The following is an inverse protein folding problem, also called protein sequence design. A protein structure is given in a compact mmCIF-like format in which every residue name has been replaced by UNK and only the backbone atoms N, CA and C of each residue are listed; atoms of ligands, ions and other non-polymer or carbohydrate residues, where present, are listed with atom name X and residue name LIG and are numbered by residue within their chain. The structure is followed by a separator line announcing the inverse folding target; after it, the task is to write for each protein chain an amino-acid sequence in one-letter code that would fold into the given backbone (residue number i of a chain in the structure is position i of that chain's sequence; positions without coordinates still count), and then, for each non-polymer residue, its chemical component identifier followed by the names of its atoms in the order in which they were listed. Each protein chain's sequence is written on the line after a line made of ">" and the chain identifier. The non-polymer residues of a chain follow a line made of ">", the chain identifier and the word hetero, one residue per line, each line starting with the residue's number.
data_IF_066150101551
#
_entry.id   IF_066150101551
#
_cell.length_a   1.000
_cell.length_b   1.000
_cell.length_c   1.000
_cell.angle_alpha   90.00
_cell.angle_beta   90.00
_cell.angle_gamma   90.00
#
_symmetry.space_group_name_H-M   'P 1'
#
loop_
_entity.id
_entity.type
_entity.pdbx_description
1 polymer ?
#
# COMPACT_ATOMS: atom_id res chain seq x y z
N UNK A 1 -33.96 9.68 3.18
CA UNK A 1 -32.42 9.57 2.83
C UNK A 1 -32.12 8.36 2.62
N UNK A 2 -32.73 7.57 2.45
CA UNK A 2 -32.48 6.05 1.87
C UNK A 2 -31.88 5.52 -0.21
N UNK A 3 -32.64 6.99 -0.46
CA UNK A 3 -32.31 7.21 -1.92
C UNK A 3 -31.35 7.47 -3.12
N UNK A 4 -30.20 8.43 -1.97
CA UNK A 4 -29.20 8.77 -2.82
C UNK A 4 -28.26 8.12 -2.93
N UNK A 5 -27.96 7.03 -2.15
CA UNK A 5 -26.72 6.89 -2.49
C UNK A 5 -27.20 4.98 -3.25
N UNK A 6 -28.17 4.57 -3.14
CA UNK A 6 -28.80 3.79 -4.53
C UNK A 6 -28.79 4.65 -5.56
N UNK A 7 -29.03 5.87 -5.90
CA UNK A 7 -29.27 6.02 -7.32
C UNK A 7 -27.77 6.51 -7.43
N UNK A 8 -26.86 7.27 -6.52
CA UNK A 8 -25.34 7.01 -7.10
C UNK A 8 -24.63 5.98 -7.68
N UNK A 9 -25.14 4.88 -7.29
CA UNK A 9 -24.66 3.60 -7.36
C UNK A 9 -25.19 2.92 -8.77
N UNK A 10 -27.01 3.43 -8.82
CA UNK A 10 -27.39 2.70 -10.41
C UNK A 10 -26.77 4.18 -11.41
N UNK A 11 -26.49 4.97 -10.88
CA UNK A 11 -26.24 6.21 -11.69
C UNK A 11 -24.50 6.16 -12.09
N UNK A 12 -24.14 5.06 -11.68
CA UNK A 12 -22.17 5.07 -11.77
C UNK A 12 -22.12 3.54 -12.78
N UNK A 13 -23.13 2.73 -12.53
CA UNK A 13 -23.32 1.25 -13.07
C UNK A 13 -24.24 1.64 -14.26
N UNK A 14 -24.99 2.53 -14.31
CA UNK A 14 -25.62 3.28 -15.67
C UNK A 14 -24.74 4.05 -16.26
N UNK A 15 -23.83 4.97 -15.86
CA UNK A 15 -22.85 5.43 -17.12
C UNK A 15 -21.89 4.65 -17.19
N UNK A 16 -21.33 4.21 -17.06
CA UNK A 16 -20.24 3.01 -17.14
C UNK A 16 -20.50 2.66 -19.05
N UNK A 17 -22.31 2.49 -18.66
CA UNK A 17 -22.82 1.79 -19.66
C UNK A 17 -22.97 3.10 -21.42
N UNK A 18 -23.13 4.74 -20.63
CA UNK A 18 -23.80 5.45 -21.39
C UNK A 18 -22.06 5.95 -21.91
N UNK A 19 -21.50 5.87 -22.00
CA UNK A 19 -20.50 6.25 -22.74
C UNK A 19 -19.45 5.91 -24.05
N UNK A 20 -20.46 4.95 -24.80
CA UNK A 20 -20.49 4.31 -25.84
C UNK A 20 -20.72 5.32 -27.03
N UNK A 21 -20.91 6.39 -27.29
CA UNK A 21 -21.17 7.43 -28.40
C UNK A 21 -20.64 8.80 -28.01
N UNK A 22 -20.00 9.55 -26.96
CA UNK A 22 -19.52 10.58 -27.61
C UNK A 22 -17.90 10.72 -27.95
N UNK A 23 -17.93 11.05 -29.44
CA UNK A 23 -17.08 11.20 -30.66
C UNK A 23 -15.87 10.03 -31.01
N UNK A 24 -16.10 9.09 -31.68
CA UNK A 24 -14.99 8.05 -32.07
C UNK A 24 -13.62 8.12 -32.16
N UNK A 25 -13.24 9.45 -31.89
CA UNK A 25 -12.00 9.76 -31.76
C UNK A 25 -11.10 9.88 -30.85
N UNK A 26 -11.32 9.76 -29.61
CA UNK A 26 -10.31 10.61 -29.11
C UNK A 26 -10.07 9.26 -27.56
N UNK A 27 -11.15 8.03 -27.56
CA UNK A 27 -10.88 6.76 -27.03
C UNK A 27 -9.47 6.38 -28.10
N UNK A 28 -8.68 5.29 -27.13
CA UNK A 28 -7.80 4.55 -27.45
C UNK A 28 -7.48 3.63 -26.58
N UNK A 29 -7.09 1.94 -27.05
CA UNK A 29 -6.64 1.00 -26.96
C UNK A 29 -5.82 0.45 -27.54
N UNK A 30 -4.64 -0.41 -26.55
CA UNK A 30 -3.65 -1.53 -27.03
C UNK A 30 -2.53 -0.09 -27.24
N UNK A 31 -2.74 0.27 -26.32
CA UNK A 31 -1.52 2.05 -26.54
C UNK A 31 -0.06 1.02 -25.90
N UNK A 32 1.33 0.93 -26.46
CA UNK A 32 2.61 0.56 -26.42
C UNK A 32 3.12 1.46 -25.60
N UNK A 33 2.61 2.71 -26.37
CA UNK A 33 3.56 4.00 -26.20
C UNK A 33 2.93 5.44 -25.61
N UNK A 34 4.01 6.58 -25.42
CA UNK A 34 3.05 7.68 -25.57
C UNK A 34 2.54 8.46 -26.78
N UNK A 35 1.92 7.97 -27.43
CA UNK A 35 1.82 8.10 -29.14
C UNK A 35 0.51 9.01 -29.37
N UNK A 36 -0.22 9.64 -28.05
CA UNK A 36 -1.78 10.42 -28.24
C UNK A 36 -1.59 12.04 -28.46
N UNK A 37 -0.18 12.15 -27.96
CA UNK A 37 -0.44 14.04 -27.83
C UNK A 37 -0.43 14.14 -26.26
N UNK A 38 -1.05 15.41 -26.19
CA UNK A 38 -1.51 15.66 -24.41
C UNK A 38 -2.65 15.15 -24.11
N UNK A 39 -2.30 15.02 -23.16
CA UNK A 39 -3.62 14.48 -22.23
C UNK A 39 -4.52 15.51 -21.41
N UNK A 40 -5.19 16.20 -21.48
CA UNK A 40 -5.65 17.66 -21.33
C UNK A 40 -6.18 16.98 -19.74
N UNK A 41 -6.64 18.46 -19.43
CA UNK A 41 -7.16 18.18 -17.29
C UNK A 41 -8.76 17.96 -17.79
N UNK A 42 -9.55 18.07 -18.32
CA UNK A 42 -10.86 18.28 -19.22
C UNK A 42 -10.75 18.74 -20.07
N UNK A 43 -11.86 17.92 -20.65
CA UNK A 43 -12.73 18.23 -21.86
C UNK A 43 -13.96 18.94 -22.14
N UNK A 44 -14.96 19.78 -22.75
CA UNK A 44 -15.77 19.52 -22.59
C UNK A 44 -16.70 19.24 -24.04
N UNK A 45 -17.84 18.76 -23.62
CA UNK A 45 -18.48 17.88 -25.10
C UNK A 45 -20.04 17.95 -24.78
N UNK A 46 -20.66 18.27 -25.99
CA UNK A 46 -22.04 18.74 -25.99
C UNK A 46 -22.92 17.10 -26.41
N UNK A 47 -23.95 16.27 -25.52
CA UNK A 47 -24.79 15.19 -25.76
C UNK A 47 -25.90 15.46 -25.54
N UNK A 48 -27.00 15.13 -26.08
CA UNK A 48 -28.02 15.39 -25.33
C UNK A 48 -29.05 16.95 -25.41
N UNK A 49 -27.98 17.65 -26.20
CA UNK A 49 -28.37 19.23 -26.37
C UNK A 49 -28.07 19.94 -24.61
N UNK A 50 -27.21 19.16 -23.73
CA UNK A 50 -26.17 19.65 -22.63
C UNK A 50 -24.60 19.56 -22.81
N UNK A 51 -24.65 20.67 -21.90
CA UNK A 51 -22.62 20.47 -22.33
C UNK A 51 -22.26 19.65 -21.08
N UNK A 52 -21.24 19.57 -20.98
CA UNK A 52 -21.15 17.83 -20.05
C UNK A 52 -18.90 18.04 -20.33
N UNK A 53 -18.48 17.58 -19.07
CA UNK A 53 -17.33 17.71 -18.77
C UNK A 53 -16.77 16.38 -18.89
N UNK A 54 -15.67 16.19 -19.11
CA UNK A 54 -15.03 14.82 -19.33
C UNK A 54 -13.71 15.18 -18.83
N UNK A 55 -13.32 13.57 -17.68
CA UNK A 55 -12.02 14.03 -17.58
C UNK A 55 -10.84 12.79 -18.42
N UNK A 56 -10.07 12.79 -19.02
CA UNK A 56 -9.29 12.66 -19.27
C UNK A 56 -8.44 11.63 -18.90
N UNK A 57 -8.06 9.85 -18.90
CA UNK A 57 -7.41 9.19 -18.02
C UNK A 57 -6.31 8.19 -18.86
N UNK A 58 -5.36 8.15 -18.42
CA UNK A 58 -5.05 6.89 -18.85
C UNK A 58 -5.30 5.67 -18.43
N UNK A 59 -5.87 4.42 -18.93
CA UNK A 59 -6.07 3.27 -18.31
C UNK A 59 -4.66 2.39 -18.26
N UNK A 60 -4.55 1.46 -17.47
CA UNK A 60 -4.22 0.36 -17.25
C UNK A 60 -5.33 -0.71 -18.29
N UNK A 61 -4.91 -1.75 -19.49
CA UNK A 61 -5.62 -2.75 -19.95
C UNK A 61 -5.08 -4.01 -19.78
N UNK A 62 -3.94 -3.65 -19.11
CA UNK A 62 -3.65 -5.44 -18.01
C UNK A 62 -2.36 -5.72 -19.00
N UNK A 63 -2.24 -5.29 -20.58
CA UNK A 63 -1.36 -5.71 -21.40
C UNK A 63 -0.89 -4.40 -22.29
N UNK A 64 -1.76 -3.38 -22.56
CA UNK A 64 -1.38 -2.13 -22.67
C UNK A 64 -2.20 -0.92 -21.98
N UNK A 65 -1.35 0.19 -22.14
CA UNK A 65 -2.45 1.05 -21.73
C UNK A 65 -4.05 1.61 -23.10
N UNK A 66 -4.45 2.32 -22.46
CA UNK A 66 -6.15 3.02 -23.12
C UNK A 66 -5.99 4.32 -23.01
N UNK A 67 -6.64 4.94 -24.15
CA UNK A 67 -7.55 6.48 -23.39
C UNK A 67 -9.04 6.43 -22.79
N UNK A 68 -9.65 6.80 -22.31
CA UNK A 68 -10.93 6.87 -21.52
C UNK A 68 -10.69 8.06 -20.50
N UNK A 69 -12.25 8.49 -20.98
CA UNK A 69 -13.06 10.01 -20.46
C UNK A 69 -13.70 9.16 -19.27
N UNK A 70 -13.21 9.65 -18.25
CA UNK A 70 -14.35 9.75 -16.86
C UNK A 70 -14.69 11.13 -16.37
N UNK A 71 -15.43 10.50 -15.46
CA UNK A 71 -16.69 11.43 -14.44
C UNK A 71 -16.43 12.52 -13.73
N UNK A 72 -14.82 11.78 -13.27
CA UNK A 72 -14.77 12.80 -12.21
C UNK A 72 -13.03 12.82 -12.35
N UNK A 73 -12.26 14.10 -11.89
CA UNK A 73 -11.04 14.09 -11.86
C UNK A 73 -10.01 13.37 -10.99
N UNK A 74 -10.97 13.10 -9.89
CA UNK A 74 -10.37 12.05 -9.25
C UNK A 74 -9.85 10.44 -9.25
N UNK A 75 -11.14 9.96 -10.29
CA UNK A 75 -10.90 8.77 -10.77
C UNK A 75 -9.90 8.60 -12.07
N UNK A 76 -9.40 9.97 -13.03
CA UNK A 76 -9.05 10.45 -13.91
C UNK A 76 -7.45 10.37 -13.33
N UNK A 77 -7.34 10.54 -12.38
CA UNK A 77 -5.71 10.68 -11.91
C UNK A 77 -5.59 9.53 -11.62
N UNK A 78 -6.55 8.44 -10.08
CA UNK A 78 -5.89 7.47 -10.15
C UNK A 78 -5.87 6.45 -11.36
N UNK A 79 -6.71 6.30 -12.15
CA UNK A 79 -6.37 5.57 -13.47
C UNK A 79 -5.63 6.18 -14.46
N UNK A 80 -5.32 7.25 -14.62
CA UNK A 80 -3.65 8.11 -15.26
C UNK A 80 -2.62 7.44 -14.70
N UNK A 81 -2.61 7.36 -13.40
CA UNK A 81 -1.50 6.56 -12.33
C UNK A 81 -1.38 5.36 -13.02
N UNK A 82 -2.34 4.19 -12.84
CA UNK A 82 -2.04 3.03 -13.46
C UNK A 82 -1.74 3.21 -14.85
N UNK A 83 -2.41 3.69 -16.14
CA UNK A 83 -2.02 3.39 -17.08
C UNK A 83 -0.70 4.30 -17.50
N UNK A 84 -0.53 5.11 -16.73
CA UNK A 84 1.47 5.65 -16.61
C UNK A 84 2.16 4.67 -16.19
N UNK A 85 1.88 3.72 -14.88
CA UNK A 85 2.94 2.33 -14.52
C UNK A 85 3.29 1.74 -15.51
N UNK A 86 1.94 1.41 -16.09
CA UNK A 86 1.57 0.72 -17.41
C UNK A 86 2.43 0.85 -18.77
N UNK A 87 2.55 1.80 -19.29
CA UNK A 87 3.24 2.46 -20.17
C UNK A 87 5.37 2.57 -19.38
N UNK A 88 5.26 3.17 -18.84
CA UNK A 88 6.80 3.07 -17.61
C UNK A 88 7.05 1.27 -17.68
N UNK A 89 6.52 0.27 -17.35
CA UNK A 89 6.84 -1.01 -17.19
C UNK A 89 6.97 -1.60 -18.67
N UNK A 90 6.29 -1.13 -19.80
CA UNK A 90 6.36 -1.64 -21.06
C UNK A 90 8.08 -1.00 -21.58
N UNK A 91 7.96 0.02 -21.23
CA UNK A 91 8.92 0.75 -21.88
C UNK A 91 10.44 0.41 -21.19
N UNK A 92 10.57 0.07 -19.67
CA UNK A 92 11.68 -0.32 -19.36
C UNK A 92 11.43 -1.95 -19.17
N UNK A 93 10.59 -2.60 -19.99
CA UNK A 93 10.63 -4.19 -19.50
C UNK A 93 12.11 -4.84 -19.19
N UNK A 94 13.02 -4.76 -19.96
CA UNK A 94 14.70 -5.03 -19.74
C UNK A 94 15.43 -4.95 -18.64
N UNK A 95 14.64 -3.67 -18.05
CA UNK A 95 15.27 -2.86 -17.01
C UNK A 95 14.56 -4.05 -15.65
N UNK A 96 13.37 -4.45 -15.66
CA UNK A 96 12.71 -4.85 -15.04
C UNK A 96 12.50 -6.00 -14.99
N UNK A 97 13.13 -6.77 -16.16
CA UNK A 97 13.68 -8.37 -16.10
C UNK A 97 14.84 -8.70 -15.57
N UNK A 98 15.76 -7.45 -15.46
CA UNK A 98 17.04 -7.44 -14.58
C UNK A 98 17.20 -7.59 -13.24
N UNK A 99 16.06 -6.57 -12.58
CA UNK A 99 15.62 -6.90 -11.59
C UNK A 99 14.94 -8.28 -10.51
N UNK A 100 13.67 -8.49 -12.03
CA UNK A 100 12.92 -9.83 -11.13
C UNK A 100 14.05 -11.39 -11.69
N UNK A 101 15.32 -11.05 -11.50
CA UNK A 101 16.44 -11.96 -11.40
C UNK A 101 16.55 -12.09 -9.75
N UNK A 102 16.58 -10.87 -9.10
CA UNK A 102 16.43 -10.85 -7.73
C UNK A 102 18.00 -11.19 -7.31
N UNK A 103 18.11 -10.90 -5.62
CA UNK A 103 19.48 -10.76 -5.20
C UNK A 103 19.66 -12.54 -5.49
N UNK A 104 20.81 -13.26 -5.24
CA UNK A 104 21.31 -15.01 -5.10
C UNK A 104 21.17 -15.23 -3.85
N UNK A 105 20.52 -14.78 -2.86
CA UNK A 105 20.06 -15.20 -1.54
C UNK A 105 18.81 -14.87 -1.53
N UNK A 106 17.75 -14.61 -2.71
CA UNK A 106 16.17 -14.80 -2.94
C UNK A 106 15.86 -16.04 -2.03
N UNK A 107 16.77 -17.14 -2.71
CA UNK A 107 15.67 -18.67 -2.40
C UNK A 107 15.61 -18.80 -0.95
N UNK A 108 16.89 -18.38 -0.09
CA UNK A 108 17.13 -18.62 1.16
C UNK A 108 15.69 -17.53 2.28
N UNK A 109 15.85 -16.33 1.64
CA UNK A 109 14.75 -15.54 1.95
C UNK A 109 13.50 -15.94 2.20
N UNK A 110 12.95 -16.62 0.95
CA UNK A 110 11.83 -17.16 -0.07
C UNK A 110 11.54 -18.34 1.16
N UNK A 111 12.16 -19.51 1.49
CA UNK A 111 12.46 -20.28 2.30
C UNK A 111 11.57 -19.81 3.82
N UNK A 112 12.79 -18.98 4.60
CA UNK A 112 12.05 -18.25 5.56
C UNK A 112 11.07 -17.49 5.72
N UNK A 113 10.01 -17.02 4.48
CA UNK A 113 8.38 -16.51 4.09
C UNK A 113 8.10 -17.57 3.92
N UNK A 114 8.14 -19.07 3.88
CA UNK A 114 7.36 -20.14 3.10
C UNK A 114 6.26 -19.94 3.53
N UNK A 115 5.42 -19.23 5.05
CA UNK A 115 4.40 -19.97 5.47
C UNK A 115 3.36 -18.33 4.52
N UNK A 116 3.40 -17.75 4.01
CA UNK A 116 3.34 -16.74 3.45
C UNK A 116 2.44 -17.18 2.27
N UNK A 117 3.37 -18.02 1.73
CA UNK A 117 3.03 -18.83 0.24
C UNK A 117 4.60 -18.68 -0.98
N UNK A 118 4.13 -18.98 -1.95
CA UNK A 118 5.63 -19.21 -2.82
C UNK A 118 6.01 -18.32 -3.49
N UNK A 119 7.47 -18.32 -4.00
CA UNK A 119 8.45 -17.76 -3.79
C UNK A 119 8.04 -16.82 -4.96
N UNK A 120 7.27 -17.40 -6.03
CA UNK A 120 7.11 -16.63 -7.23
C UNK A 120 6.18 -15.06 -7.01
N UNK A 121 5.33 -15.49 -5.64
CA UNK A 121 4.43 -14.86 -5.10
C UNK A 121 4.83 -13.28 -4.41
N UNK A 122 5.99 -13.82 -3.63
CA UNK A 122 6.94 -12.96 -2.33
C UNK A 122 7.23 -12.24 -3.72
N UNK A 123 8.16 -12.37 -4.81
CA UNK A 123 8.98 -12.27 -5.85
C UNK A 123 8.04 -10.52 -6.40
N UNK A 124 7.51 -11.10 -6.70
CA UNK A 124 5.92 -10.30 -7.42
C UNK A 124 6.01 -9.12 -6.94
N UNK A 125 5.47 -9.65 -5.45
CA UNK A 125 5.46 -8.92 -4.40
C UNK A 125 5.93 -7.56 -3.96
N UNK A 126 7.45 -7.68 -4.08
CA UNK A 126 8.71 -6.62 -3.71
C UNK A 126 8.81 -5.71 -4.77
N UNK A 127 8.29 -6.97 -6.42
CA UNK A 127 9.18 -6.26 -7.96
C UNK A 127 7.24 -5.18 -7.80
N UNK A 128 6.06 -5.40 -7.61
CA UNK A 128 5.54 -4.16 -6.98
C UNK A 128 5.73 -2.80 -6.38
N UNK A 129 6.25 -3.59 -5.16
CA UNK A 129 6.58 -2.17 -4.47
C UNK A 129 8.09 -1.41 -5.24
N UNK A 130 8.92 -2.00 -5.35
CA UNK A 130 9.99 -1.16 -6.41
C UNK A 130 9.23 -0.84 -7.49
N UNK A 131 8.31 -1.20 -8.45
CA UNK A 131 8.41 -0.38 -9.41
C UNK A 131 7.49 0.98 -9.10
N UNK A 132 6.34 0.56 -7.81
CA UNK A 132 5.72 1.57 -7.78
C UNK A 132 6.27 2.79 -6.92
N UNK A 133 7.65 2.85 -6.41
CA UNK A 133 8.57 3.26 -5.62
C UNK A 133 9.48 4.13 -6.86
N UNK A 134 10.10 3.63 -7.98
CA UNK A 134 11.22 3.90 -8.57
C UNK A 134 10.88 4.53 -10.08
N UNK A 135 9.07 3.81 -10.63
CA UNK A 135 8.40 4.22 -11.79
C UNK A 135 8.46 5.67 -11.70
N UNK A 136 7.31 5.97 -10.82
CA UNK A 136 6.46 6.70 -10.31
C UNK A 136 6.84 7.64 -9.50
N UNK A 137 6.55 6.61 -7.80
CA UNK A 137 6.64 7.75 -6.48
C UNK A 137 5.46 8.39 -6.85
N UNK A 138 6.16 10.15 -5.93
CA UNK A 138 5.67 10.59 -5.39
C UNK A 138 5.42 12.04 -7.00
N UNK A 139 6.42 12.03 -7.99
CA UNK A 139 6.55 12.59 -8.88
C UNK A 139 5.08 12.98 -9.87
N UNK A 140 5.07 13.95 -10.10
CA UNK A 140 3.75 14.56 -11.05
C UNK A 140 3.30 13.81 -12.20
N UNK A 141 1.90 13.08 -12.36
CA UNK A 141 1.53 12.64 -13.62
C UNK A 141 1.85 13.28 -14.97
N UNK A 142 2.57 12.61 -15.86
CA UNK A 142 2.48 13.58 -17.10
C UNK A 142 1.85 13.31 -17.65
N UNK A 143 1.58 14.28 -18.52
CA UNK A 143 0.76 15.13 -19.51
C UNK A 143 0.61 15.33 -20.54
N UNK A 144 1.98 15.03 -21.60
CA UNK A 144 2.71 15.30 -22.47
C UNK A 144 3.84 14.36 -22.79
N UNK A 145 4.10 14.14 -24.10
CA UNK A 145 5.05 13.12 -24.46
C UNK A 145 6.34 13.56 -23.83
N UNK A 146 6.94 14.60 -23.80
CA UNK A 146 8.12 15.27 -23.24
C UNK A 146 8.27 14.94 -21.81
N UNK A 147 7.47 15.05 -20.88
CA UNK A 147 7.17 14.91 -19.43
C UNK A 147 7.19 13.00 -19.42
N UNK A 148 6.38 12.57 -20.14
CA UNK A 148 6.70 11.22 -19.97
C UNK A 148 8.25 10.85 -20.08
N UNK A 149 8.59 11.26 -21.47
CA UNK A 149 9.97 10.19 -21.76
C UNK A 149 11.34 11.06 -20.38
N UNK A 150 10.94 12.66 -19.71
CA UNK A 150 11.93 12.39 -18.83
C UNK A 150 11.72 12.05 -17.69
N UNK A 151 10.39 11.37 -17.75
CA UNK A 151 9.62 10.88 -16.19
C UNK A 151 10.40 9.08 -16.24
N UNK A 152 10.77 8.38 -17.82
CA UNK A 152 11.16 7.52 -18.38
C UNK A 152 12.85 6.98 -17.80
N UNK A 153 13.11 8.79 -17.97
CA UNK A 153 14.86 8.79 -17.79
C UNK A 153 14.57 8.65 -15.94
N UNK A 154 14.11 9.64 -15.14
CA UNK A 154 14.37 9.47 -13.80
C UNK A 154 13.63 7.95 -13.57
N UNK A 155 12.91 7.31 -14.00
CA UNK A 155 13.03 6.11 -13.78
C UNK A 155 13.75 4.86 -13.64
N UNK A 156 14.34 4.95 -14.99
CA UNK A 156 15.65 4.24 -15.27
C UNK A 156 16.56 4.47 -14.61
N UNK A 157 16.88 5.86 -13.86
CA UNK A 157 17.88 6.03 -12.91
C UNK A 157 17.79 5.83 -11.73
N UNK A 158 16.39 6.04 -10.83
CA UNK A 158 16.01 5.19 -9.79
C UNK A 158 15.66 3.70 -9.70
N UNK A 159 15.91 3.02 -10.59
CA UNK A 159 15.02 1.40 -10.13
C UNK A 159 16.65 0.40 -9.74
N UNK A 160 17.80 0.81 -9.60
CA UNK A 160 18.69 0.04 -9.70
C UNK A 160 18.74 0.75 -7.84
N UNK A 161 18.95 1.82 -7.47
CA UNK A 161 18.91 2.47 -5.90
C UNK A 161 18.03 1.91 -4.99
N UNK A 162 16.66 1.93 -5.93
CA UNK A 162 15.19 1.26 -5.40
C UNK A 162 15.26 -0.36 -5.09
N UNK A 163 15.76 -0.93 -5.76
CA UNK A 163 16.15 -2.22 -5.73
C UNK A 163 17.02 -2.79 -4.72
N UNK A 164 18.27 -2.16 -4.86
CA UNK A 164 19.45 -1.84 -3.66
C UNK A 164 19.14 -2.01 -2.71
N UNK A 165 17.96 -0.83 -2.03
CA UNK A 165 17.03 -0.78 -0.76
C UNK A 165 16.14 -1.78 -0.32
N UNK A 166 15.20 -2.44 -1.39
CA UNK A 166 14.23 -3.51 -1.00
C UNK A 166 14.92 -4.58 -0.62
N UNK A 167 15.95 -4.92 -1.64
CA UNK A 167 16.13 -6.70 -0.77
C UNK A 167 17.03 -6.87 0.29
N UNK A 168 18.05 -5.57 1.25
CA UNK A 168 18.55 -6.42 2.44
C UNK A 168 17.02 -6.20 2.82
N UNK A 169 16.40 -5.27 2.63
CA UNK A 169 15.36 -4.83 3.68
C UNK A 169 14.18 -6.10 4.45
N UNK A 170 14.30 -6.70 3.20
CA UNK A 170 13.47 -7.89 2.66
C UNK A 170 14.00 -9.10 3.73
N UNK A 171 15.35 -8.84 3.42
CA UNK A 171 16.35 -10.31 3.97
C UNK A 171 15.82 -10.27 5.34
N UNK A 172 15.94 -8.84 5.94
CA UNK A 172 16.01 -8.09 7.50
C UNK A 172 14.65 -8.81 8.03
N UNK A 173 13.83 -7.93 7.25
CA UNK A 173 11.98 -8.65 7.69
C UNK A 173 12.23 -9.92 7.99
N UNK A 174 12.71 -10.94 6.84
CA UNK A 174 12.51 -12.13 6.96
C UNK A 174 13.05 -12.70 8.25
N UNK A 175 14.37 -12.19 8.59
CA UNK A 175 15.01 -13.21 9.87
C UNK A 175 14.45 -12.56 10.96
N UNK A 176 13.83 -11.30 10.99
CA UNK A 176 13.12 -10.90 12.14
C UNK A 176 11.66 -11.33 12.57
N UNK A 177 10.84 -11.84 11.14
CA UNK A 177 9.94 -12.76 11.33
C UNK A 177 10.65 -13.95 11.79
N UNK A 178 11.22 -14.69 11.32
CA UNK A 178 11.77 -16.11 11.81
C UNK A 178 12.24 -15.89 13.43
N UNK A 179 13.19 -15.15 14.35
CA UNK A 179 13.81 -14.82 15.09
C UNK A 179 12.18 -14.74 15.89
N UNK A 180 10.93 -13.61 15.64
CA UNK A 180 9.48 -13.56 16.67
C UNK A 180 8.87 -14.69 16.64
N UNK A 181 9.13 -15.65 15.35
CA UNK A 181 8.55 -16.54 15.24
C UNK A 181 8.70 -17.54 16.03
N UNK A 182 10.13 -18.19 16.21
CA UNK A 182 10.74 -19.10 17.45
C UNK A 182 10.40 -18.55 18.86
N UNK A 183 10.67 -17.40 19.13
CA UNK A 183 10.20 -16.64 20.55
C UNK A 183 8.44 -17.05 20.55
N UNK A 184 7.95 -16.98 19.69
CA UNK A 184 6.33 -17.07 19.93
C UNK A 184 6.13 -18.65 20.02
N UNK A 185 6.85 -19.88 19.69
CA UNK A 185 7.30 -20.53 19.69
C UNK A 185 7.16 -21.51 21.12
N UNK A 186 8.08 -21.10 21.55
CA UNK A 186 8.52 -21.48 22.68
C UNK A 186 8.39 -20.95 24.10
N UNK A 187 7.19 -20.20 23.81
CA UNK A 187 6.46 -19.30 24.92
C UNK A 187 5.83 -20.56 25.55
N UNK A 188 5.67 -20.59 26.79
CA UNK A 188 4.81 -21.78 28.33
C UNK A 188 3.14 -21.55 27.96
N UNK A 189 2.49 -22.61 27.85
CA UNK A 189 0.79 -23.11 28.06
C UNK A 189 0.23 -21.92 28.46
N UNK A 190 0.70 -21.08 29.71
CA UNK A 190 -0.09 -20.58 30.57
C UNK A 190 0.43 -19.20 30.06
N UNK A 191 0.96 -18.57 29.27
CA UNK A 191 1.13 -17.13 28.40
C UNK A 191 0.30 -17.26 27.13
N UNK A 192 -0.35 -18.30 26.83
CA UNK A 192 -1.36 -18.35 25.89
C UNK A 192 -1.85 -16.77 25.71
N UNK A 193 -2.33 -15.92 26.23
CA UNK A 193 -2.70 -14.64 25.84
C UNK A 193 -1.29 -13.85 25.01
N UNK A 194 -0.57 -13.83 26.03
CA UNK A 194 0.38 -12.70 24.96
C UNK A 194 1.14 -13.77 23.90
N UNK A 195 1.04 -15.33 23.86
CA UNK A 195 1.51 -15.80 22.16
C UNK A 195 0.65 -15.33 21.35
N UNK A 196 -0.96 -15.27 21.86
CA UNK A 196 -1.97 -14.94 20.77
C UNK A 196 -2.36 -13.36 20.15
N UNK A 197 -1.87 -12.46 21.32
CA UNK A 197 -1.81 -11.07 21.28
C UNK A 197 -0.15 -10.97 19.92
N UNK A 198 0.78 -11.20 20.57
CA UNK A 198 2.15 -11.22 19.48
C UNK A 198 2.05 -11.82 18.38
N UNK A 199 1.47 -13.21 18.46
CA UNK A 199 0.71 -13.83 16.69
C UNK A 199 0.34 -13.65 15.52
N UNK A 200 -0.62 -12.44 16.39
CA UNK A 200 -1.72 -11.53 15.64
C UNK A 200 -0.92 -9.90 15.21
N UNK A 201 0.03 -9.55 15.87
CA UNK A 201 0.71 -8.38 15.37
C UNK A 201 1.64 -9.12 14.72
N UNK A 202 2.27 -10.16 14.40
CA UNK A 202 3.34 -10.13 13.36
C UNK A 202 3.02 -10.77 12.09
N UNK A 203 1.51 -11.25 12.27
CA UNK A 203 0.43 -11.22 10.92
C UNK A 203 0.08 -9.88 10.58
N UNK A 204 -0.27 -9.16 11.75
CA UNK A 204 -0.63 -7.85 10.87
C UNK A 204 0.18 -7.16 10.17
N UNK A 205 1.68 -7.14 10.85
CA UNK A 205 3.12 -6.82 10.06
C UNK A 205 3.41 -7.50 8.79
N UNK A 206 3.00 -9.02 8.59
CA UNK A 206 4.23 -9.56 7.79
C UNK A 206 2.54 -10.47 7.50
N UNK A 207 2.65 -10.01 5.98
CA UNK A 207 1.32 -10.87 5.46
C UNK A 207 1.32 -11.17 4.09
N UNK A 208 0.74 -12.29 3.05
CA UNK A 208 0.76 -12.59 1.87
C UNK A 208 0.84 -10.88 1.27
N UNK A 209 1.35 -10.35 0.30
CA UNK A 209 1.52 -8.89 -0.26
C UNK A 209 1.82 -8.24 0.42
N UNK A 210 2.56 -8.39 2.01
CA UNK A 210 2.89 -7.00 2.91
C UNK A 210 3.91 -6.15 1.93
N UNK A 211 4.90 -6.44 1.25
CA UNK A 211 5.52 -5.35 0.99
C UNK A 211 5.00 -4.24 -0.68
N UNK A 212 4.12 -4.89 -1.30
CA UNK A 212 3.53 -3.88 -1.38
C UNK A 212 2.65 -2.80 -1.05
N UNK A 213 1.71 -4.02 -0.04
CA UNK A 213 1.01 -2.78 0.77
C UNK A 213 1.43 -2.11 1.72
N UNK A 214 2.88 -1.94 1.93
CA UNK A 214 3.45 -1.24 3.00
C UNK A 214 3.71 -0.35 2.51
N UNK A 215 2.98 1.89 2.45
CA UNK A 215 4.10 2.35 2.61
C UNK A 215 5.36 2.69 2.26
N UNK A 216 6.15 2.60 1.46
CA UNK A 216 7.54 2.51 1.28
C UNK A 216 8.54 3.17 2.28
N UNK A 217 7.95 4.55 3.09
CA UNK A 217 8.35 4.86 4.21
C UNK A 217 8.77 4.30 5.43
N UNK A 218 7.55 3.32 5.73
CA UNK A 218 7.22 2.65 6.64
C UNK A 218 7.68 0.94 6.49
N UNK A 219 8.24 0.53 5.10
CA UNK A 219 9.01 -0.42 5.21
C UNK A 219 9.97 -1.06 6.00
N UNK A 220 10.55 0.28 6.06
CA UNK A 220 12.17 0.30 7.15
C UNK A 220 11.66 -0.18 8.79
N UNK A 221 10.53 0.50 9.05
CA UNK A 221 10.21 0.40 10.48
C UNK A 221 9.72 -1.44 10.35
N UNK A 222 9.40 -2.08 9.74
CA UNK A 222 9.03 -3.31 10.10
C UNK A 222 10.13 -4.13 11.03
N UNK A 223 11.38 -4.35 10.75
CA UNK A 223 12.36 -4.58 11.60
C UNK A 223 12.41 -4.24 12.91
N UNK A 224 11.82 -3.36 13.21
CA UNK A 224 11.95 -2.75 14.68
C UNK A 224 10.80 -3.14 15.02
N UNK A 225 9.60 -3.27 14.39
CA UNK A 225 8.30 -3.35 15.58
C UNK A 225 8.43 -5.10 15.72
N UNK A 226 8.96 -5.63 14.55
CA UNK A 226 9.35 -7.38 15.19
C UNK A 226 10.24 -7.03 16.23
N UNK A 227 11.36 -6.28 15.86
CA UNK A 227 11.89 -7.05 17.38
C UNK A 227 11.79 -6.11 18.44
N UNK A 228 10.56 -5.17 18.15
CA UNK A 228 9.82 -4.52 19.82
C UNK A 228 8.89 -5.71 20.53
N UNK A 229 8.22 -6.56 19.14
CA UNK A 229 7.36 -7.69 19.99
C UNK A 229 7.83 -8.42 20.33
N UNK A 230 9.70 -9.12 19.81
CA UNK A 230 10.17 -10.20 20.51
C UNK A 230 10.55 -9.78 21.61
N UNK A 231 11.33 -8.26 21.66
CA UNK A 231 11.43 -8.21 23.64
C UNK A 231 10.20 -7.88 24.59
N UNK A 232 9.60 -7.82 23.88
CA UNK A 232 8.45 -7.73 24.99
C UNK A 232 7.90 -9.25 25.10
N UNK A 233 8.49 -10.33 24.68
CA UNK A 233 8.45 -11.19 25.28
C UNK A 233 9.26 -12.10 25.92
N UNK A 234 10.63 -11.67 25.76
CA UNK A 234 12.20 -11.55 26.45
C UNK A 234 11.70 -10.82 27.64
N UNK A 235 11.65 -9.86 27.73
CA UNK A 235 11.12 -8.64 28.76
C UNK A 235 9.99 -9.64 29.90
N UNK A 236 9.03 -10.47 29.57
CA UNK A 236 7.71 -11.14 30.51
C UNK A 236 7.45 -11.33 31.68
N UNK A 237 9.23 -12.24 31.63
CA UNK A 237 8.95 -13.29 32.88
C UNK A 237 10.00 -12.21 34.11
N UNK A 238 10.33 -11.11 33.52
CA UNK A 238 11.00 -10.18 34.71
C UNK A 238 9.91 -9.19 35.19
N UNK A 239 8.77 -8.58 34.57
CA UNK A 239 7.87 -7.75 34.81
C UNK A 239 6.61 -7.88 33.87
N UNK A 240 5.72 -8.98 34.39
CA UNK A 240 4.61 -9.47 33.76
C UNK A 240 3.88 -8.25 34.14
N UNK A 241 3.77 -7.92 35.19
CA UNK A 241 2.70 -6.49 35.70
C UNK A 241 2.34 -5.53 34.77
N UNK A 242 3.85 -5.03 34.10
CA UNK A 242 3.66 -3.93 32.95
C UNK A 242 2.98 -4.27 31.36
N UNK A 243 3.19 -5.87 31.12
CA UNK A 243 2.22 -6.24 30.25
C UNK A 243 0.61 -6.41 30.48
N UNK A 244 0.41 -6.68 31.40
CA UNK A 244 -1.11 -6.49 32.53
C UNK A 244 -1.43 -4.94 32.08
N UNK A 245 -0.77 -4.25 32.68
CA UNK A 245 -1.32 -3.05 32.38
C UNK A 245 -1.25 -2.31 31.10
N UNK A 246 -0.61 -2.77 30.05
CA UNK A 246 -0.22 -1.72 29.18
C UNK A 246 -1.08 -2.61 27.69
N UNK A 247 -0.86 -4.05 27.66
CA UNK A 247 -1.58 -5.12 26.79
C UNK A 247 -2.93 -4.73 26.46
N UNK A 248 -3.88 -4.41 27.39
CA UNK A 248 -5.82 -4.62 27.10
C UNK A 248 -5.78 -3.29 26.99
N UNK A 249 -4.61 -2.22 26.74
CA UNK A 249 -5.42 -0.49 26.38
C UNK A 249 -4.55 -0.71 25.24
N UNK A 250 -3.43 -1.52 24.57
CA UNK A 250 -3.35 -1.23 22.99
C UNK A 250 -4.49 -2.03 22.70
N UNK A 251 -4.68 -3.49 22.62
CA UNK A 251 -5.65 -4.19 22.42
C UNK A 251 -7.15 -3.24 21.84
N UNK A 252 -7.05 -2.62 22.76
CA UNK A 252 -8.83 -1.88 22.67
C UNK A 252 -8.55 -1.14 21.74
N UNK A 253 -7.26 -0.70 21.32
CA UNK A 253 -6.98 0.51 20.34
C UNK A 253 -7.32 0.03 19.02
N UNK A 254 -6.34 -0.86 19.35
CA UNK A 254 -6.21 -1.85 17.62
C UNK A 254 -7.66 -2.75 17.61
N UNK A 255 -8.77 -2.96 17.83
CA UNK A 255 -9.86 -3.25 17.47
C UNK A 255 -10.49 -2.11 16.97
N UNK A 256 -10.43 -1.54 17.97
CA UNK A 256 -11.56 0.41 17.27
C UNK A 256 -10.82 0.57 15.68
N UNK A 257 -9.63 0.60 15.90
CA UNK A 257 -8.49 0.47 14.61
C UNK A 257 -9.75 -0.61 13.76
N UNK A 258 -9.30 -1.61 13.93
CA UNK A 258 -10.00 -2.83 12.96
C UNK A 258 -11.11 -2.11 12.74
N UNK A 259 -12.13 -2.32 13.66
CA UNK A 259 -13.47 -1.91 13.40
C UNK A 259 -14.25 -0.64 12.53
N UNK A 260 -13.43 0.10 12.46
CA UNK A 260 -13.48 1.01 11.93
C UNK A 260 -12.99 0.76 9.85
N UNK A 261 -11.77 0.33 10.07
CA UNK A 261 -11.31 -0.09 8.63
C UNK A 261 -12.69 -0.91 8.41
N UNK A 262 -12.99 -2.11 8.72
CA UNK A 262 -14.42 -2.80 8.77
C UNK A 262 -15.47 -1.78 7.93
N UNK A 263 -16.08 -0.69 8.60
CA UNK A 263 -16.81 -0.23 8.40
C UNK A 263 -16.39 0.65 6.93
N UNK A 264 -15.11 1.34 7.02
CA UNK A 264 -14.97 2.29 5.67
C UNK A 264 -14.97 1.27 4.39
N UNK A 265 -14.45 0.09 4.78
CA UNK A 265 -14.32 -0.76 3.20
C UNK A 265 -15.55 -1.37 2.93
N UNK A 266 -16.78 -1.39 3.75
CA UNK A 266 -18.01 -1.39 3.17
C UNK A 266 -18.74 0.31 2.61
N UNK A 267 -18.03 1.22 2.75
CA UNK A 267 -17.84 2.31 1.94
C UNK A 267 -17.57 2.49 0.96
N UNK A 268 -16.29 1.75 0.47
CA UNK A 268 -16.06 2.42 -1.01
C UNK A 268 -14.11 2.47 -0.27
N UNK A 269 -13.76 1.98 0.79
CA UNK A 269 -12.25 1.90 0.96
C UNK A 269 -12.14 3.01 2.22
N UNK A 270 -11.02 2.01 2.67
CA UNK A 270 -9.87 2.93 4.22
C UNK A 270 -9.48 3.99 3.46
N UNK A 271 -9.78 4.76 4.55
CA UNK A 271 -8.84 6.30 4.20
C UNK A 271 -7.61 6.23 4.41
N UNK A 272 -6.75 6.97 3.44
CA UNK A 272 -5.22 7.28 3.81
C UNK A 272 -4.79 7.33 5.43
N UNK A 273 -5.90 8.44 5.83
CA UNK A 273 -5.74 8.93 7.24
C UNK A 273 -5.91 7.29 8.20
N UNK A 274 -7.12 6.65 7.97
CA UNK A 274 -7.05 5.68 8.51
C UNK A 274 -6.26 4.51 8.28
N UNK A 275 -5.89 4.56 7.58
CA UNK A 275 -4.52 3.84 7.23
C UNK A 275 -3.19 4.17 7.95
N UNK A 276 -2.79 5.37 7.68
CA UNK A 276 -1.80 5.86 8.12
C UNK A 276 -1.94 5.73 9.70
N UNK A 277 -2.81 5.95 10.78
CA UNK A 277 -3.16 5.75 12.33
C UNK A 277 -2.64 4.94 12.62
N UNK A 278 -2.38 3.37 11.74
CA UNK A 278 -2.43 1.99 12.23
C UNK A 278 -0.42 2.28 12.63
N UNK A 279 0.23 2.78 11.85
CA UNK A 279 1.41 3.10 12.39
C UNK A 279 1.83 3.50 13.98
N UNK A 280 1.07 4.62 14.40
CA UNK A 280 1.08 5.08 15.66
C UNK A 280 0.82 3.93 16.21
N UNK A 281 -0.27 2.73 16.59
CA UNK A 281 -0.33 2.06 17.36
C UNK A 281 0.83 1.11 17.49
N UNK A 282 1.42 1.07 16.08
CA UNK A 282 3.17 0.21 16.35
C UNK A 282 3.72 0.94 16.71
N UNK A 283 4.21 2.45 16.63
CA UNK A 283 4.81 3.26 17.56
C UNK A 283 4.37 3.36 18.92
N UNK A 284 3.26 2.82 19.26
CA UNK A 284 2.82 2.69 21.02
C UNK A 284 3.44 1.85 21.57
N UNK A 285 3.19 0.44 21.12
CA UNK A 285 3.80 -0.77 20.56
C UNK A 285 5.31 -0.56 21.70
N UNK A 286 6.05 -0.03 20.25
CA UNK A 286 7.48 0.06 20.61
C UNK A 286 7.70 1.21 22.07
N UNK A 287 6.95 2.17 21.82
CA UNK A 287 7.02 2.79 23.39
C UNK A 287 6.95 2.03 24.75
N UNK A 288 5.73 1.71 24.43
CA UNK A 288 5.31 0.56 26.27
C UNK A 288 6.70 -0.75 25.91
N UNK A 289 6.68 -1.38 25.06
CA UNK A 289 7.62 -2.90 25.37
C UNK A 289 9.12 -2.86 24.98
N UNK A 290 9.77 -1.80 24.42
CA UNK A 290 11.27 -1.59 23.81
C UNK A 290 11.46 -0.25 23.79
N UNK A 291 11.40 0.56 24.63
CA UNK A 291 11.59 1.60 25.18
C UNK A 291 13.25 1.95 23.94
N UNK A 292 13.96 1.20 24.41
CA UNK A 292 15.53 1.50 23.68
C UNK A 292 15.84 1.34 22.59
N UNK A 293 14.96 1.10 21.67
CA UNK A 293 14.43 0.85 20.29
C UNK A 293 14.00 2.35 19.69
N UNK A 294 13.41 3.27 20.75
CA UNK A 294 12.85 4.61 20.61
C UNK A 294 11.87 4.65 19.63
N UNK A 295 11.15 5.54 19.43
CA UNK A 295 10.18 5.89 18.57
C UNK A 295 10.57 7.45 18.12
N UNK A 296 10.16 7.53 17.04
CA UNK A 296 10.98 8.73 15.78
C UNK A 296 10.18 10.03 16.18
N UNK A 297 9.04 9.88 17.06
CA UNK A 297 8.44 10.82 17.24
C UNK A 297 7.38 10.44 19.03
N UNK A 298 7.29 11.33 19.90
CA UNK A 298 6.90 11.15 20.99
C UNK A 298 5.19 10.75 21.05
N UNK A 299 5.17 8.88 21.71
CA UNK A 299 3.75 8.45 21.52
C UNK A 299 3.55 7.79 23.15
N UNK A 300 1.99 8.41 23.11
CA UNK A 300 1.31 7.79 24.29
C UNK A 300 -0.47 7.77 23.77
N UNK A 301 -0.84 7.22 24.91
CA UNK A 301 -2.39 6.80 24.75
C UNK A 301 -3.22 8.06 24.51
N UNK A 302 -2.73 9.29 25.27
CA UNK A 302 -3.54 10.16 24.95
C UNK A 302 -3.63 11.13 23.77
N UNK A 303 -2.11 10.87 23.33
CA UNK A 303 -1.90 11.32 21.66
C UNK A 303 -2.32 10.45 20.33
N UNK A 304 -2.80 9.51 20.71
CA UNK A 304 -3.48 8.58 19.77
C UNK A 304 -4.95 8.56 20.04
N UNK A 305 -5.67 9.16 21.05
CA UNK A 305 -6.74 9.44 21.00
C UNK A 305 -7.03 10.75 20.76
N UNK A 306 -6.27 11.37 20.79
CA UNK A 306 -6.72 12.73 20.27
C UNK A 306 -6.17 12.44 18.57
N UNK A 307 -5.11 12.12 17.88
CA UNK A 307 -5.35 11.67 16.49
C UNK A 307 -6.30 11.09 15.99
N UNK A 308 -7.14 9.75 16.64
CA UNK A 308 -7.90 9.69 16.54
C UNK A 308 -9.40 10.43 16.24
N UNK A 309 -9.63 10.99 16.80
CA UNK A 309 -10.65 11.94 17.19
C UNK A 309 -10.53 12.85 15.56
N UNK A 310 -9.25 13.09 15.71
CA UNK A 310 -8.95 14.14 14.44
C UNK A 310 -9.04 13.20 12.89
N UNK A 311 -9.51 12.32 13.11
CA UNK A 311 -9.71 11.13 11.69
C UNK A 311 -10.69 12.09 11.06
N UNK A 312 -11.08 12.14 9.61
CA UNK A 312 -11.94 12.35 8.90
C UNK A 312 -13.05 11.46 9.31
N UNK A 313 -14.60 12.57 9.17
CA UNK A 313 -16.14 11.52 9.01
C UNK A 313 -15.83 10.84 7.81
N UNK A 314 -16.68 9.48 7.68
CA UNK A 314 -17.19 8.88 6.70
C UNK A 314 -18.50 8.47 6.68
#
# INVERSE_FOLDING_TARGET
>A
GRDVEDLRQKLGAAASLTFGSAEAGWEKTGLGSWSFGELPESIRFHRGGRELNGYPALVDEGESAGLRLLDTPEEARQETRRGVLRLLRMALKEQLKAIAKGPPQFAQIALQLRGLGHSEALLGDVLEAICDRALLGEDPLPRQAAAFEEQKKRARARLPAVAAGAWPLLAEVAARYQELGRAIDALPAPLRALREDVAAQRQALVYPGFFSATPWERLGDLPRYLEAARRRIEKYPANPARDARHAPLVQAMWRRWLERVALERRLGGASDALAAFRWNIEEWRVSLFAQELKTPYPVSQKRLEKLWAELPPR
#
